data_IF_635752710572
#
_entry.id   IF_635752710572
#
_cell.length_a   1.000
_cell.length_b   1.000
_cell.length_c   1.000
_cell.angle_alpha   90.00
_cell.angle_beta   90.00
_cell.angle_gamma   90.00
#
_symmetry.space_group_name_H-M   'P 1'
#
loop_
_entity.id
_entity.type
_entity.pdbx_description
1 polymer ?
#
# COMPACT_ATOMS: atom_id res chain seq x y z
N UNK A 1 -43.43 -24.85 -13.63
CA UNK A 1 -43.37 -24.09 -14.32
C UNK A 1 -43.35 -22.61 -13.25
N UNK A 2 -41.73 -22.56 -12.74
CA UNK A 2 -41.54 -21.61 -11.73
C UNK A 2 -41.85 -19.96 -11.80
N UNK A 3 -42.25 -19.93 -11.00
CA UNK A 3 -42.47 -18.20 -11.35
C UNK A 3 -41.51 -17.32 -9.73
N UNK A 4 -40.57 -16.78 -10.61
CA UNK A 4 -39.44 -15.74 -9.51
C UNK A 4 -39.96 -14.11 -9.43
N UNK A 5 -40.08 -13.82 -8.01
CA UNK A 5 -40.60 -12.05 -8.06
C UNK A 5 -38.88 -11.45 -7.79
N UNK A 6 -39.03 -10.47 -8.52
CA UNK A 6 -37.68 -9.29 -8.35
C UNK A 6 -38.41 -8.26 -6.98
N UNK A 7 -37.86 -8.78 -5.90
CA UNK A 7 -37.48 -7.15 -5.10
C UNK A 7 -36.60 -6.43 -5.22
N UNK A 8 -36.33 -5.45 -5.86
CA UNK A 8 -35.84 -4.25 -5.51
C UNK A 8 -35.99 -3.78 -3.96
N UNK A 9 -34.53 -3.44 -3.02
CA UNK A 9 -34.51 -2.11 -2.07
C UNK A 9 -33.65 -1.92 -1.73
N UNK A 10 -33.04 -1.48 -1.10
CA UNK A 10 -31.41 -1.02 -0.75
C UNK A 10 -31.56 -1.26 0.83
N UNK A 11 -29.92 -1.31 1.01
CA UNK A 11 -29.62 -0.78 2.30
C UNK A 11 -28.67 0.96 2.29
N UNK A 12 -29.29 2.18 2.64
CA UNK A 12 -28.25 2.68 3.06
C UNK A 12 -27.27 2.92 4.32
N UNK A 13 -26.14 2.45 3.97
CA UNK A 13 -25.40 2.33 5.31
C UNK A 13 -24.59 4.05 4.95
N UNK A 14 -24.57 4.61 6.20
CA UNK A 14 -23.97 5.55 6.79
C UNK A 14 -22.50 6.17 6.61
N UNK A 15 -22.09 7.54 6.08
CA UNK A 15 -20.65 7.82 6.28
C UNK A 15 -20.04 7.39 7.14
N UNK A 16 -19.07 6.91 6.98
CA UNK A 16 -17.92 6.70 7.84
C UNK A 16 -17.00 5.90 7.02
N UNK A 17 -16.01 6.76 6.49
CA UNK A 17 -14.52 6.06 5.92
C UNK A 17 -13.64 6.50 5.94
N UNK A 18 -12.55 7.49 7.10
CA UNK A 18 -11.42 7.61 7.30
C UNK A 18 -10.54 7.47 5.72
N UNK A 19 -9.87 8.39 4.76
CA UNK A 19 -8.64 8.43 3.99
C UNK A 19 -8.24 6.95 3.77
N UNK A 20 -9.01 6.46 3.06
CA UNK A 20 -8.63 4.84 2.35
C UNK A 20 -8.23 5.17 0.91
N UNK A 21 -6.81 5.22 0.61
CA UNK A 21 -6.42 5.29 -0.67
C UNK A 21 -7.11 3.99 -1.30
N UNK A 22 -8.35 4.61 -2.40
CA UNK A 22 -8.71 3.50 -3.38
C UNK A 22 -8.16 3.08 -3.98
N UNK A 23 -7.60 1.94 -3.44
CA UNK A 23 -7.18 0.54 -4.59
C UNK A 23 -7.82 0.56 -5.67
N UNK A 24 -7.64 1.02 -6.96
CA UNK A 24 -7.90 0.54 -8.22
C UNK A 24 -7.71 -0.81 -8.82
N UNK A 25 -9.16 -1.97 -8.52
CA UNK A 25 -8.25 -2.92 -8.72
C UNK A 25 -8.77 -2.55 -10.57
N UNK A 26 -8.06 -3.83 -11.46
CA UNK A 26 -8.13 -3.89 -12.67
C UNK A 26 -9.02 -5.70 -12.76
N UNK A 27 -10.08 -5.73 -13.78
CA UNK A 27 -10.42 -7.55 -13.92
C UNK A 27 -9.52 -7.81 -15.27
N UNK A 28 -8.73 -8.85 -15.25
CA UNK A 28 -8.61 -9.47 -16.44
C UNK A 28 -9.09 -10.51 -16.57
N UNK A 29 -8.82 -10.83 -17.86
CA UNK A 29 -9.86 -12.26 -18.64
C UNK A 29 -9.73 -13.31 -17.74
N UNK A 30 -10.97 -13.78 -17.61
CA UNK A 30 -10.73 -15.24 -16.35
C UNK A 30 -11.40 -14.41 -15.20
N UNK A 31 -12.02 -12.98 -14.82
CA UNK A 31 -12.16 -12.69 -13.65
C UNK A 31 -11.67 -12.57 -12.45
N UNK A 32 -10.36 -12.37 -12.67
CA UNK A 32 -8.84 -11.91 -11.69
C UNK A 32 -8.93 -10.74 -11.67
N UNK A 33 -9.17 -10.23 -10.00
CA UNK A 33 -8.62 -9.02 -9.88
C UNK A 33 -7.46 -8.40 -9.28
N UNK A 34 -6.54 -7.92 -10.33
CA UNK A 34 -5.19 -7.49 -9.99
C UNK A 34 -5.14 -5.72 -10.07
N UNK A 35 -4.33 -5.76 -9.05
CA UNK A 35 -4.29 -4.54 -8.38
C UNK A 35 -3.51 -3.79 -9.12
N UNK A 36 -4.22 -2.42 -9.53
CA UNK A 36 -3.44 -1.50 -10.24
C UNK A 36 -2.17 -1.24 -9.33
N UNK A 37 -0.85 -0.89 -9.60
CA UNK A 37 0.74 0.17 -8.77
C UNK A 37 0.72 1.35 -9.75
N UNK A 38 0.11 2.17 -9.18
CA UNK A 38 -0.22 3.62 -8.96
C UNK A 38 1.04 4.15 -8.67
N UNK A 39 1.95 4.97 -9.55
CA UNK A 39 3.51 5.92 -8.88
C UNK A 39 3.06 6.65 -7.68
N UNK A 40 1.39 6.54 -7.66
CA UNK A 40 1.22 8.00 -6.31
C UNK A 40 0.68 6.84 -5.22
N UNK A 41 0.64 5.37 -5.38
CA UNK A 41 1.45 4.64 -4.12
C UNK A 41 2.27 4.37 -3.67
N UNK A 42 3.59 4.73 -4.36
CA UNK A 42 5.10 5.35 -4.30
C UNK A 42 5.23 6.63 -3.61
N UNK A 43 4.34 7.57 -3.53
CA UNK A 43 4.63 8.76 -2.87
C UNK A 43 3.73 8.83 -1.72
N UNK A 44 3.29 7.85 -1.63
CA UNK A 44 2.57 7.81 -0.06
C UNK A 44 3.29 6.74 0.80
N UNK A 45 4.47 5.47 -0.17
CA UNK A 45 5.00 4.90 0.42
C UNK A 45 5.98 5.48 1.78
N UNK A 46 5.91 4.96 2.61
CA UNK A 46 6.52 5.71 4.20
C UNK A 46 7.99 5.62 3.46
N UNK A 47 8.90 6.93 3.62
CA UNK A 47 10.01 6.90 3.61
C UNK A 47 11.09 6.20 3.89
N UNK A 48 11.81 5.56 3.10
CA UNK A 48 12.40 4.04 3.22
C UNK A 48 13.05 4.41 4.60
N UNK A 49 13.36 3.29 5.31
CA UNK A 49 13.78 3.50 6.57
C UNK A 49 15.37 3.75 6.72
N UNK A 50 15.53 5.14 7.48
CA UNK A 50 17.21 5.15 6.72
C UNK A 50 17.78 4.11 8.03
N UNK A 51 18.97 3.27 7.82
CA UNK A 51 19.84 2.65 8.49
C UNK A 51 20.96 3.30 8.93
N UNK A 52 20.55 3.03 10.17
CA UNK A 52 21.96 3.61 11.49
C UNK A 52 23.23 2.89 11.51
N UNK A 53 24.37 2.97 11.03
CA UNK A 53 25.69 1.91 11.18
C UNK A 53 26.35 3.13 11.83
N UNK A 54 27.10 2.42 13.42
CA UNK A 54 27.96 2.31 14.17
C UNK A 54 28.86 1.69 13.27
N UNK A 55 30.23 2.49 13.59
CA UNK A 55 32.00 2.48 13.01
C UNK A 55 32.62 2.51 14.35
N UNK A 56 33.18 1.38 14.88
CA UNK A 56 34.37 1.65 15.90
C UNK A 56 35.92 1.53 15.17
N UNK A 57 36.43 2.45 15.41
CA UNK A 57 38.19 2.32 14.69
C UNK A 57 39.03 2.76 16.12
N UNK A 58 40.05 2.50 16.80
CA UNK A 58 40.39 2.54 17.74
C UNK A 58 39.83 3.23 18.87
N UNK A 59 40.36 4.63 18.77
CA UNK A 59 39.42 4.91 19.93
C UNK A 59 38.05 6.37 19.64
N UNK A 60 38.35 6.16 18.40
CA UNK A 60 37.07 6.60 17.16
C UNK A 60 36.40 5.98 17.41
N UNK A 61 34.61 6.73 17.36
CA UNK A 61 33.49 5.97 16.62
C UNK A 61 32.77 7.29 15.65
N UNK A 62 32.34 6.76 14.89
CA UNK A 62 31.21 7.05 13.56
C UNK A 62 29.65 6.48 13.44
N UNK A 63 29.03 7.55 13.27
CA UNK A 63 27.55 7.10 13.49
C UNK A 63 27.20 8.24 12.08
N UNK A 64 26.90 6.87 11.25
CA UNK A 64 26.09 7.38 10.20
C UNK A 64 25.20 6.78 9.19
N UNK A 65 24.14 7.71 8.92
CA UNK A 65 22.82 7.25 8.81
C UNK A 65 22.96 7.10 6.98
N UNK A 66 22.17 5.62 6.09
CA UNK A 66 22.41 5.42 4.77
C UNK A 66 21.42 4.49 4.57
N UNK A 67 21.32 4.89 2.97
CA UNK A 67 19.88 4.40 2.58
C UNK A 67 20.20 2.77 2.50
N UNK A 68 18.13 2.10 3.12
CA UNK A 68 18.60 0.64 2.70
C UNK A 68 19.24 -0.24 1.43
N UNK A 69 19.58 0.73 0.45
CA UNK A 69 20.16 0.57 -0.63
C UNK A 69 21.98 0.52 -1.15
N UNK A 70 22.19 1.05 -0.16
CA UNK A 70 23.50 1.75 0.16
C UNK A 70 24.33 0.77 -0.41
N UNK A 71 25.50 0.45 -1.25
CA UNK A 71 26.86 -0.29 -1.69
C UNK A 71 27.84 0.04 -0.73
N UNK A 72 28.75 -1.43 -0.92
CA UNK A 72 29.96 -0.80 -0.70
C UNK A 72 31.20 0.08 -1.57
#
# INVERSE_FOLDING_TARGET
MMRIRSKGAAPAATAGDSGTDQVEWEVRPGGMLVQKRSTESEQTAAAAPTVRVRVKYGSSVHEIRISPQATF
#
